data_IF_685436578020
#
_entry.id   IF_685436578020
#
_cell.length_a   1.000
_cell.length_b   1.000
_cell.length_c   1.000
_cell.angle_alpha   90.00
_cell.angle_beta   90.00
_cell.angle_gamma   90.00
#
_symmetry.space_group_name_H-M   'P 1'
#
loop_
_entity.id
_entity.type
_entity.pdbx_description
1 polymer ?
#
# COMPACT_ATOMS: atom_id res chain seq x y z
N UNK A 1 35.43 -27.07 -16.50
CA UNK A 1 35.94 -25.56 -15.90
C UNK A 1 34.30 -25.58 -15.67
N UNK A 2 33.65 -24.82 -14.27
CA UNK A 2 32.70 -24.96 -14.02
C UNK A 2 31.89 -23.44 -14.53
N UNK A 3 31.32 -23.43 -15.48
CA UNK A 3 30.63 -22.43 -15.93
C UNK A 3 30.17 -21.21 -15.21
N UNK A 4 30.81 -19.97 -14.89
CA UNK A 4 30.05 -19.15 -14.27
C UNK A 4 28.47 -19.07 -14.21
N UNK A 5 28.14 -18.96 -12.80
CA UNK A 5 26.55 -18.76 -13.15
C UNK A 5 26.25 -17.26 -13.13
N UNK A 6 25.17 -17.28 -14.54
CA UNK A 6 25.07 -15.82 -15.19
C UNK A 6 24.04 -14.80 -13.90
N UNK A 7 23.53 -15.70 -13.61
CA UNK A 7 22.73 -15.09 -12.31
C UNK A 7 23.30 -14.26 -11.21
N UNK A 8 24.46 -15.01 -10.87
CA UNK A 8 25.29 -14.20 -9.93
C UNK A 8 26.91 -12.90 -10.88
N UNK A 9 26.92 -13.38 -11.74
CA UNK A 9 27.93 -12.67 -12.65
C UNK A 9 26.63 -10.80 -12.70
N UNK A 10 25.03 -11.18 -12.58
CA UNK A 10 24.50 -9.58 -13.01
C UNK A 10 24.38 -9.53 -11.64
N UNK A 11 24.86 -10.11 -10.85
CA UNK A 11 24.44 -9.16 -9.06
C UNK A 11 26.22 -8.25 -9.38
N UNK A 12 27.08 -9.06 -9.17
CA UNK A 12 28.25 -8.84 -8.80
C UNK A 12 29.01 -8.10 -9.83
N UNK A 13 28.88 -8.79 -11.29
CA UNK A 13 29.74 -8.45 -12.44
C UNK A 13 29.16 -8.16 -13.61
N UNK A 14 28.29 -7.21 -13.93
CA UNK A 14 27.28 -7.05 -14.93
C UNK A 14 28.28 -6.93 -16.91
N UNK A 15 29.39 -5.99 -16.44
CA UNK A 15 30.86 -6.62 -17.34
C UNK A 15 30.66 -7.58 -18.08
N UNK A 16 31.23 -8.88 -16.99
CA UNK A 16 31.53 -10.34 -17.56
C UNK A 16 30.22 -11.16 -17.39
N UNK A 17 29.08 -10.81 -17.61
CA UNK A 17 28.09 -11.20 -17.75
C UNK A 17 27.65 -10.61 -19.07
N UNK A 18 27.31 -9.42 -19.69
CA UNK A 18 27.65 -8.88 -20.16
C UNK A 18 28.70 -9.67 -21.97
N UNK A 19 29.96 -9.62 -21.20
CA UNK A 19 31.04 -10.86 -22.43
C UNK A 19 30.63 -12.31 -22.27
N UNK A 20 30.04 -13.00 -21.41
CA UNK A 20 29.10 -13.81 -21.25
C UNK A 20 28.04 -13.94 -22.63
N UNK A 21 27.18 -13.00 -22.57
CA UNK A 21 25.92 -12.96 -23.33
C UNK A 21 26.59 -12.79 -24.99
N UNK A 22 27.57 -12.02 -25.00
CA UNK A 22 27.74 -11.15 -26.41
C UNK A 22 28.60 -12.85 -26.80
N UNK A 23 29.00 -13.79 -26.27
CA UNK A 23 29.53 -15.31 -26.78
C UNK A 23 28.32 -16.31 -27.23
N UNK A 24 27.31 -15.93 -26.01
CA UNK A 24 26.03 -17.09 -26.10
C UNK A 24 24.65 -15.87 -25.88
N UNK A 25 24.58 -15.37 -26.96
CA UNK A 25 23.26 -14.73 -26.47
C UNK A 25 22.18 -15.10 -26.08
N UNK A 26 21.44 -16.46 -26.28
CA UNK A 26 20.57 -17.87 -25.54
C UNK A 26 20.66 -17.24 -24.25
N UNK A 27 21.55 -16.81 -23.47
CA UNK A 27 21.27 -17.23 -21.97
C UNK A 27 20.69 -15.50 -21.43
N UNK A 28 20.14 -14.38 -22.69
CA UNK A 28 19.90 -13.17 -22.32
C UNK A 28 18.25 -13.50 -21.34
N UNK A 29 17.56 -14.28 -22.17
CA UNK A 29 16.18 -15.18 -22.05
C UNK A 29 16.12 -15.62 -21.26
N UNK A 30 17.19 -16.81 -20.16
CA UNK A 30 17.28 -17.64 -19.73
C UNK A 30 16.28 -17.50 -17.91
N UNK A 31 16.12 -18.23 -17.62
CA UNK A 31 15.62 -18.34 -16.27
C UNK A 31 15.87 -19.18 -15.35
N UNK A 32 16.12 -19.08 -13.85
CA UNK A 32 16.16 -19.99 -13.43
C UNK A 32 15.78 -21.12 -12.92
N UNK A 33 15.98 -22.24 -12.10
CA UNK A 33 14.46 -22.86 -11.27
C UNK A 33 13.11 -22.65 -10.90
N UNK A 34 13.73 -21.27 -10.36
CA UNK A 34 11.91 -20.18 -9.88
C UNK A 34 11.23 -19.23 -10.89
N UNK A 35 12.10 -19.45 -12.14
CA UNK A 35 11.77 -18.68 -13.38
C UNK A 35 12.61 -17.01 -13.04
N UNK A 36 13.52 -17.11 -12.11
CA UNK A 36 13.86 -16.06 -12.06
C UNK A 36 15.23 -15.34 -13.12
N UNK A 37 14.87 -14.86 -13.60
CA UNK A 37 15.42 -14.03 -15.10
C UNK A 37 16.68 -13.14 -14.72
N UNK A 38 17.51 -12.73 -15.81
CA UNK A 38 18.27 -11.76 -15.52
C UNK A 38 18.35 -10.43 -15.83
N UNK A 39 16.58 -10.12 -15.93
CA UNK A 39 16.52 -8.57 -15.77
C UNK A 39 15.47 -8.88 -14.59
N UNK A 40 15.38 -9.57 -13.23
CA UNK A 40 15.29 -9.45 -12.19
C UNK A 40 16.17 -9.59 -11.60
N UNK A 41 17.18 -10.01 -11.46
CA UNK A 41 18.53 -10.01 -10.73
C UNK A 41 19.14 -8.32 -11.38
N UNK A 42 19.27 -7.82 -12.71
CA UNK A 42 19.41 -6.11 -13.10
C UNK A 42 18.94 -5.11 -12.50
N UNK A 43 17.39 -5.70 -12.40
CA UNK A 43 16.75 -4.81 -11.63
C UNK A 43 16.83 -4.48 -10.09
N UNK A 44 16.52 -6.04 -9.39
CA UNK A 44 17.11 -5.82 -8.00
C UNK A 44 18.47 -5.19 -7.25
N UNK A 45 19.53 -5.46 -8.11
CA UNK A 45 20.83 -5.11 -7.78
C UNK A 45 21.01 -3.49 -8.52
N UNK A 46 20.03 -2.96 -9.16
CA UNK A 46 20.20 -1.51 -9.95
C UNK A 46 21.03 -1.57 -10.67
N UNK A 47 21.23 -2.16 -11.83
CA UNK A 47 22.70 -2.67 -12.75
C UNK A 47 21.39 -1.62 -14.16
N UNK A 48 21.55 -0.54 -13.89
CA UNK A 48 21.01 0.20 -14.77
C UNK A 48 21.08 -0.17 -16.92
N UNK A 49 22.45 -0.33 -17.15
CA UNK A 49 23.32 -0.62 -18.30
C UNK A 49 23.29 -1.86 -18.55
N UNK A 50 23.38 -2.74 -17.65
CA UNK A 50 22.47 -4.31 -17.52
C UNK A 50 21.09 -4.42 -18.22
N UNK A 51 20.00 -3.95 -17.53
CA UNK A 51 18.46 -3.87 -18.36
C UNK A 51 18.89 -2.96 -19.47
N UNK A 52 19.46 -2.29 -19.88
CA UNK A 52 19.03 -2.04 -21.01
C UNK A 52 20.17 -2.31 -22.33
N UNK A 53 20.87 -3.32 -21.75
CA UNK A 53 21.82 -4.19 -22.84
C UNK A 53 21.01 -5.77 -22.79
N UNK A 54 20.15 -5.95 -22.00
CA UNK A 54 19.20 -7.50 -21.82
C UNK A 54 18.28 -6.83 -23.23
N UNK A 55 17.40 -5.72 -23.17
CA UNK A 55 16.58 -5.51 -23.91
C UNK A 55 16.91 -4.82 -25.14
N UNK A 56 17.75 -3.94 -24.80
CA UNK A 56 18.05 -3.48 -26.15
C UNK A 56 19.10 -4.25 -27.20
N UNK A 57 20.09 -4.66 -26.64
CA UNK A 57 21.10 -5.40 -27.61
C UNK A 57 20.78 -6.77 -27.71
N UNK A 58 20.04 -7.72 -26.50
CA UNK A 58 19.92 -8.98 -26.56
C UNK A 58 18.37 -9.24 -27.04
N UNK A 59 17.12 -8.26 -26.87
CA UNK A 59 15.98 -8.52 -27.29
C UNK A 59 15.31 -9.77 -26.12
N UNK A 60 15.60 -9.24 -24.99
CA UNK A 60 15.03 -10.49 -24.01
C UNK A 60 13.65 -9.67 -23.48
N UNK A 61 12.86 -10.18 -23.47
CA UNK A 61 11.49 -9.58 -22.98
C UNK A 61 11.09 -9.09 -22.13
N UNK A 62 10.98 -7.65 -21.51
CA UNK A 62 10.51 -7.14 -20.34
C UNK A 62 10.03 -7.45 -19.77
N UNK A 63 8.72 -8.31 -19.87
CA UNK A 63 7.51 -8.59 -19.31
C UNK A 63 8.18 -10.18 -18.80
N UNK A 64 9.36 -10.84 -18.62
CA UNK A 64 9.45 -12.15 -18.22
C UNK A 64 8.87 -12.14 -16.81
N UNK A 65 8.19 -13.09 -16.92
CA UNK A 65 7.77 -13.63 -15.57
C UNK A 65 8.34 -14.96 -14.36
N UNK A 66 8.33 -14.71 -13.13
CA UNK A 66 9.20 -15.48 -12.65
C UNK A 66 8.24 -15.96 -11.97
N UNK A 67 8.19 -17.41 -10.98
CA UNK A 67 7.40 -18.47 -10.23
C UNK A 67 6.14 -17.62 -9.36
N UNK A 68 6.48 -16.68 -9.42
CA UNK A 68 5.18 -15.57 -8.42
C UNK A 68 4.04 -14.90 -9.64
N UNK A 69 4.60 -14.65 -10.49
CA UNK A 69 3.89 -14.01 -12.13
C UNK A 69 4.91 -12.93 -11.86
N UNK A 70 5.37 -12.98 -11.27
CA UNK A 70 6.31 -11.48 -11.29
C UNK A 70 7.28 -11.16 -12.32
N UNK A 71 6.55 -9.76 -12.56
CA UNK A 71 7.66 -8.69 -13.38
C UNK A 71 9.40 -8.34 -12.93
N UNK A 72 10.12 -7.86 -13.67
CA UNK A 72 11.44 -7.17 -13.12
C UNK A 72 11.13 -6.13 -12.31
N UNK A 73 10.08 -5.07 -12.46
CA UNK A 73 9.38 -4.07 -11.93
C UNK A 73 9.02 -4.61 -10.48
N UNK A 74 8.61 -5.84 -9.96
CA UNK A 74 8.46 -5.72 -8.67
C UNK A 74 9.10 -6.27 -7.65
N UNK A 75 10.32 -6.83 -8.19
CA UNK A 75 11.85 -6.50 -7.36
C UNK A 75 12.85 -5.05 -7.56
N UNK A 76 12.17 -4.41 -7.63
CA UNK A 76 13.32 -2.94 -8.18
C UNK A 76 13.61 -2.51 -6.65
N UNK A 77 14.34 -1.89 -6.47
CA UNK A 77 14.68 -1.38 -5.15
C UNK A 77 14.80 0.27 -5.41
N UNK A 78 15.04 0.73 -6.73
CA UNK A 78 15.85 1.69 -6.66
C UNK A 78 14.74 2.68 -7.89
N UNK A 79 14.52 4.34 -7.63
CA UNK A 79 13.44 4.54 -8.46
C UNK A 79 14.31 5.26 -9.77
N UNK A 80 15.20 5.18 -9.31
CA UNK A 80 16.28 5.49 -11.32
C UNK A 80 15.79 3.77 -12.23
N UNK A 81 15.55 2.89 -11.67
CA UNK A 81 15.68 1.79 -12.21
C UNK A 81 13.95 1.74 -12.71
N UNK A 82 13.32 1.81 -11.68
CA UNK A 82 12.04 1.86 -12.08
C UNK A 82 11.44 2.71 -13.07
N UNK A 83 12.02 3.51 -12.93
CA UNK A 83 11.75 5.00 -13.86
C UNK A 83 12.57 4.55 -15.44
N UNK A 84 13.57 4.00 -15.66
CA UNK A 84 13.85 3.06 -16.97
C UNK A 84 13.22 2.05 -17.66
N UNK A 85 12.50 1.43 -16.75
CA UNK A 85 11.62 -0.03 -17.18
C UNK A 85 10.42 0.51 -17.41
N UNK A 86 9.97 1.62 -17.22
CA UNK A 86 8.51 2.00 -17.74
C UNK A 86 8.97 3.54 -18.56
N UNK A 87 9.77 4.10 -18.41
CA UNK A 87 9.56 5.47 -19.37
C UNK A 87 10.89 4.80 -20.96
N UNK A 88 11.53 3.77 -20.79
CA UNK A 88 13.17 3.36 -21.50
C UNK A 88 12.49 1.88 -21.85
N UNK A 89 12.05 1.35 -21.34
CA UNK A 89 12.24 -0.64 -21.56
C UNK A 89 10.23 -0.91 -21.93
N UNK A 90 9.69 0.05 -21.58
CA UNK A 90 8.26 -0.59 -21.74
C UNK A 90 7.86 -1.57 -21.05
N UNK A 91 8.37 -1.55 -19.71
CA UNK A 91 7.51 -2.77 -18.77
C UNK A 91 6.22 -2.60 -18.91
N UNK A 92 5.67 -3.85 -18.77
CA UNK A 92 4.00 -3.34 -18.53
C UNK A 92 3.64 -3.56 -16.91
N UNK A 93 3.15 -2.18 -16.37
CA UNK A 93 3.19 -2.21 -15.01
C UNK A 93 2.02 -2.14 -14.59
N UNK A 94 1.33 -2.41 -15.56
CA UNK A 94 -0.30 -3.74 -15.05
C UNK A 94 -0.39 -4.63 -14.74
N UNK A 95 0.75 -5.41 -15.49
CA UNK A 95 0.95 -6.59 -14.91
C UNK A 95 0.36 -6.98 -13.58
N UNK A 96 -0.06 -7.80 -12.92
CA UNK A 96 -0.49 -8.71 -11.69
C UNK A 96 -0.07 -10.32 -11.35
N UNK A 97 0.94 -9.88 -10.21
CA UNK A 97 1.68 -11.03 -9.82
C UNK A 97 0.48 -12.39 -9.47
N UNK A 98 0.71 -13.17 -9.43
CA UNK A 98 -0.54 -14.56 -8.82
C UNK A 98 -1.03 -14.26 -7.36
N UNK A 99 -1.08 -13.39 -6.96
CA UNK A 99 -1.55 -12.77 -5.84
C UNK A 99 -2.29 -11.71 -6.45
N UNK A 100 -2.51 -11.68 -7.75
CA UNK A 100 -3.93 -10.33 -8.46
C UNK A 100 -3.04 -9.29 -8.06
N UNK A 101 -2.07 -8.89 -7.50
CA UNK A 101 -1.25 -7.08 -6.94
C UNK A 101 -0.77 -7.11 -8.14
N UNK A 102 -0.90 -5.50 -8.41
CA UNK A 102 0.44 -5.09 -9.33
C UNK A 102 1.60 -4.54 -8.70
N UNK A 103 2.95 -4.40 -9.45
CA UNK A 103 3.53 -3.81 -8.87
C UNK A 103 3.79 -2.85 -7.74
N UNK A 104 3.09 -1.97 -8.42
CA UNK A 104 2.25 -0.85 -7.02
C UNK A 104 1.74 -1.34 -5.95
N UNK A 105 1.12 -1.95 -6.15
CA UNK A 105 0.43 -2.48 -4.94
C UNK A 105 0.94 -3.45 -4.41
N UNK A 106 1.40 -3.88 -4.18
CA UNK A 106 2.69 -5.48 -3.48
C UNK A 106 3.54 -4.45 -3.03
N UNK A 107 4.09 -3.05 -3.64
CA UNK A 107 5.29 -2.42 -2.99
C UNK A 107 4.50 -1.33 -1.68
N UNK A 108 3.20 -0.87 -2.25
CA UNK A 108 2.69 -0.01 -1.03
C UNK A 108 1.73 -1.15 0.31
N UNK A 109 1.84 -2.40 -0.52
CA UNK A 109 1.14 -3.40 0.49
C UNK A 109 2.11 -3.57 1.71
N UNK A 110 3.55 -4.04 1.24
CA UNK A 110 4.93 -3.92 2.02
C UNK A 110 5.17 -2.70 2.93
N UNK A 111 4.71 -1.72 2.44
CA UNK A 111 5.28 -0.17 2.98
C UNK A 111 6.63 -0.18 2.66
N UNK A 112 7.18 -0.67 1.73
CA UNK A 112 9.00 -0.98 1.18
C UNK A 112 8.85 0.47 -0.15
N UNK A 113 10.08 0.80 0.03
CA UNK A 113 10.20 1.81 -1.31
C UNK A 113 9.45 2.78 -1.63
N UNK A 114 8.60 3.81 -1.22
CA UNK A 114 7.62 4.55 -0.87
C UNK A 114 7.41 5.78 -2.25
N UNK A 115 8.67 5.96 -2.33
CA UNK A 115 9.27 6.85 -3.65
C UNK A 115 8.89 6.02 -5.19
N UNK A 116 8.91 4.92 -5.16
CA UNK A 116 8.67 3.73 -6.59
C UNK A 116 7.37 3.63 -6.68
N UNK A 117 6.55 3.79 -4.96
CA UNK A 117 4.73 3.17 -5.14
C UNK A 117 4.28 4.95 -5.67
N UNK A 118 4.58 5.54 -5.22
CA UNK A 118 4.07 6.90 -5.47
C UNK A 118 4.43 7.41 -7.15
N UNK A 119 5.44 6.88 -7.38
CA UNK A 119 5.73 7.15 -8.56
C UNK A 119 5.42 6.50 -9.97
N UNK A 120 5.12 5.37 -9.85
CA UNK A 120 4.07 4.05 -10.39
C UNK A 120 2.63 4.54 -10.40
N UNK A 121 2.19 4.99 -8.85
CA UNK A 121 0.40 5.73 -9.22
C UNK A 121 0.72 7.09 -10.10
N UNK A 122 1.90 7.87 -10.10
CA UNK A 122 1.68 8.95 -11.17
C UNK A 122 1.93 8.61 -12.50
N UNK A 123 2.16 7.60 -12.84
CA UNK A 123 2.32 6.91 -14.07
C UNK A 123 1.05 6.23 -14.31
N UNK A 124 0.02 5.58 -13.27
CA UNK A 124 -1.10 4.90 -13.63
C UNK A 124 -2.32 6.22 -13.32
N UNK A 125 -1.85 7.22 -12.97
CA UNK A 125 -2.65 7.92 -13.19
C UNK A 125 -3.91 8.11 -12.10
N UNK A 126 -3.37 7.31 -10.75
CA UNK A 126 -4.36 6.91 -9.60
C UNK A 126 -3.66 8.14 -8.72
N UNK A 127 -5.20 8.71 -7.89
CA UNK A 127 -4.94 9.56 -6.67
C UNK A 127 -3.81 9.25 -5.67
N UNK A 128 -3.00 10.28 -5.13
CA UNK A 128 -2.12 10.33 -4.27
C UNK A 128 -2.70 9.17 -3.08
N UNK A 129 -2.21 8.48 -2.47
CA UNK A 129 -2.06 7.50 -1.64
C UNK A 129 -2.97 8.55 -0.03
N UNK A 130 -4.28 8.18 -0.15
CA UNK A 130 -5.40 8.59 0.74
C UNK A 130 -4.81 7.81 1.96
N UNK A 131 -4.54 8.21 2.92
CA UNK A 131 -4.30 7.36 4.38
C UNK A 131 -5.55 6.69 4.83
N UNK A 132 -6.34 6.68 4.27
CA UNK A 132 -7.55 5.65 3.79
C UNK A 132 -7.90 4.17 2.91
N UNK A 133 -6.73 4.31 2.63
CA UNK A 133 -6.33 2.65 1.43
C UNK A 133 -5.62 2.17 2.69
N UNK A 134 -4.68 1.87 3.76
CA UNK A 134 -4.40 1.34 4.63
C UNK A 134 -5.67 0.14 5.65
N UNK A 135 -6.89 -0.32 4.77
CA UNK A 135 -7.55 -0.97 5.61
C UNK A 135 -8.45 -1.45 4.22
N UNK A 136 -7.90 -2.72 3.66
CA UNK A 136 -8.11 -3.74 2.75
C UNK A 136 -8.57 -4.63 4.30
N UNK A 137 -10.33 -4.32 5.02
CA UNK A 137 -10.66 -5.33 4.95
C UNK A 137 -11.96 -5.17 5.52
N UNK A 138 -12.47 -4.58 4.05
CA UNK A 138 -14.14 -3.89 4.39
C UNK A 138 -15.04 -4.49 2.77
N UNK A 139 -15.53 -5.84 2.87
CA UNK A 139 -16.66 -5.91 1.51
C UNK A 139 -17.31 -4.57 0.81
N UNK A 140 -16.63 -4.15 -0.74
CA UNK A 140 -17.82 -3.46 -1.45
C UNK A 140 -17.64 -2.35 -1.51
N UNK A 141 -17.15 -1.50 -2.07
CA UNK A 141 -17.47 -0.30 -2.20
C UNK A 141 -19.11 0.29 -3.23
N UNK A 142 -19.98 1.40 -2.83
CA UNK A 142 -20.89 1.69 -3.30
C UNK A 142 -20.37 3.00 -4.71
N UNK A 143 -21.10 2.29 -5.85
CA UNK A 143 -20.76 3.46 -6.62
C UNK A 143 -21.14 5.16 -6.67
N UNK A 144 -20.29 5.75 -7.19
CA UNK A 144 -20.36 7.34 -6.63
C UNK A 144 -21.72 7.99 -7.86
N UNK A 145 -22.42 8.89 -6.92
CA UNK A 145 -23.12 9.79 -7.28
C UNK A 145 -23.42 10.26 -8.35
N UNK A 146 -24.47 10.52 -9.64
CA UNK A 146 -23.99 11.40 -10.59
C UNK A 146 -24.02 13.22 -10.37
N UNK A 147 -23.05 13.73 -11.46
CA UNK A 147 -22.71 15.20 -11.15
C UNK A 147 -23.81 16.07 -10.71
N UNK A 148 -24.97 15.83 -10.79
CA UNK A 148 -25.99 17.27 -10.53
C UNK A 148 -26.28 17.59 -9.02
N UNK A 149 -25.48 17.48 -8.11
CA UNK A 149 -25.67 17.72 -6.81
C UNK A 149 -24.93 18.71 -6.44
N UNK A 150 -25.16 19.80 -6.32
CA UNK A 150 -24.06 21.32 -5.94
C UNK A 150 -24.99 21.58 -4.60
N UNK A 151 -23.92 21.03 -3.54
CA UNK A 151 -24.24 21.45 -2.07
C UNK A 151 -23.50 22.59 -2.16
N UNK A 152 -23.86 23.76 -1.72
CA UNK A 152 -23.39 24.90 -1.14
C UNK A 152 -23.00 24.85 -0.17
N UNK A 153 -21.70 24.59 0.05
CA UNK A 153 -20.76 24.62 1.73
C UNK A 153 -21.23 25.47 2.10
N UNK A 154 -21.78 26.31 2.89
CA UNK A 154 -21.11 27.60 3.30
C UNK A 154 -20.42 27.29 4.78
N UNK A 155 -19.63 28.58 4.56
CA UNK A 155 -18.25 29.07 5.58
C UNK A 155 -18.78 28.66 6.96
N UNK A 156 -17.59 27.25 7.77
CA UNK A 156 -17.10 27.40 8.93
C UNK A 156 -15.98 27.35 9.19
N UNK A 157 -15.28 28.69 9.27
CA UNK A 157 -13.90 29.10 9.86
C UNK A 157 -13.03 27.96 10.69
N UNK A 158 -11.67 28.89 10.25
CA UNK A 158 -10.78 27.21 11.37
C UNK A 158 -10.56 27.61 12.56
N UNK A 159 -11.77 27.92 13.03
CA UNK A 159 -11.69 28.46 14.74
C UNK A 159 -12.98 26.86 15.31
N UNK A 160 -13.34 25.84 14.62
CA UNK A 160 -13.82 25.43 15.44
C UNK A 160 -13.42 23.55 15.16
N UNK A 161 -11.92 23.81 14.72
CA UNK A 161 -11.56 22.39 14.82
C UNK A 161 -11.06 22.21 16.61
N UNK A 162 -11.30 22.78 17.83
CA UNK A 162 -10.66 22.92 19.14
C UNK A 162 -12.28 22.46 19.94
N UNK A 163 -13.36 22.18 19.23
CA UNK A 163 -14.45 22.02 20.12
C UNK A 163 -15.06 20.34 20.12
N UNK A 164 -13.57 19.71 20.95
CA UNK A 164 -14.13 18.59 21.12
C UNK A 164 -13.47 18.09 22.33
N UNK A 165 -13.12 19.48 23.13
CA UNK A 165 -12.75 18.48 24.69
C UNK A 165 -13.45 19.40 25.40
N UNK A 166 -15.07 18.78 25.30
CA UNK A 166 -15.99 18.75 26.24
C UNK A 166 -15.80 17.97 27.23
N UNK A 167 -15.70 18.67 28.40
CA UNK A 167 -15.79 17.75 29.90
C UNK A 167 -16.34 15.96 29.87
N UNK A 168 -15.13 15.87 29.68
CA UNK A 168 -15.47 14.53 29.94
C UNK A 168 -15.18 13.93 32.01
N UNK A 169 -16.49 13.46 32.14
CA UNK A 169 -16.85 13.68 33.46
C UNK A 169 -15.49 12.79 34.39
N UNK A 170 -15.32 14.21 35.26
CA UNK A 170 -14.37 13.58 36.19
C UNK A 170 -14.43 12.35 36.89
N UNK A 171 -15.83 11.85 36.86
CA UNK A 171 -15.84 10.59 37.76
C UNK A 171 -15.62 9.00 36.54
N UNK A 172 -15.72 9.36 35.77
CA UNK A 172 -15.78 8.41 34.40
C UNK A 172 -14.29 8.12 34.14
N UNK A 173 -13.20 9.40 34.37
CA UNK A 173 -11.83 9.45 34.01
C UNK A 173 -11.13 8.62 35.23
N UNK A 174 -12.02 8.91 36.65
CA UNK A 174 -11.07 7.88 37.75
C UNK A 174 -12.13 6.57 37.74
N UNK A 175 -13.36 5.97 36.92
CA UNK A 175 -13.54 4.94 37.26
C UNK A 175 -12.70 4.06 35.87
N UNK A 176 -12.17 4.85 34.88
CA UNK A 176 -11.04 4.09 34.18
C UNK A 176 -9.58 4.12 33.91
N UNK A 177 -9.46 4.74 35.36
CA UNK A 177 -8.01 4.47 36.15
C UNK A 177 -7.93 3.77 37.22
N UNK A 178 -9.03 3.79 38.07
CA UNK A 178 -8.96 2.31 38.96
C UNK A 178 -9.25 1.43 38.26
N UNK A 179 -10.24 1.07 37.43
CA UNK A 179 -10.00 -0.06 36.22
C UNK A 179 -8.54 -0.61 35.76
N UNK A 180 -8.00 0.13 34.93
CA UNK A 180 -6.12 0.21 34.18
C UNK A 180 -5.35 -0.30 35.63
N UNK A 181 -5.54 0.07 36.76
CA UNK A 181 -4.60 0.04 37.92
C UNK A 181 -4.65 -1.52 38.44
N UNK A 182 -5.69 -1.96 37.83
CA UNK A 182 -5.84 -3.44 38.45
C UNK A 182 -4.48 -4.67 37.49
N UNK A 183 -4.14 -5.38 38.49
CA UNK A 183 -3.73 -6.72 37.76
C UNK A 183 -4.10 -7.24 36.45
N UNK A 184 -5.21 -7.50 36.96
CA UNK A 184 -6.66 -8.52 36.45
C UNK A 184 -7.06 -7.32 35.04
N UNK A 185 -6.27 -6.72 34.68
CA UNK A 185 -7.22 -5.30 33.47
C UNK A 185 -7.55 -6.14 31.95
N UNK A 186 -6.92 -7.29 31.81
CA UNK A 186 -6.64 -7.79 30.51
C UNK A 186 -8.08 -8.85 30.84
N UNK A 187 -8.56 -9.44 32.17
CA UNK A 187 -9.31 -10.42 32.56
C UNK A 187 -10.70 -9.85 31.77
N UNK A 188 -11.55 -10.76 31.19
CA UNK A 188 -12.56 -10.70 30.66
C UNK A 188 -13.46 -9.69 31.34
N UNK A 189 -13.59 -10.07 32.60
CA UNK A 189 -14.51 -9.27 33.40
C UNK A 189 -14.45 -7.80 33.60
N UNK A 190 -12.85 -7.32 33.96
CA UNK A 190 -12.54 -5.91 33.94
C UNK A 190 -12.96 -5.85 32.92
N UNK A 191 -12.33 -6.32 31.49
CA UNK A 191 -12.73 -5.59 29.90
C UNK A 191 -14.39 -5.39 29.98
N UNK A 192 -14.85 -6.59 30.65
CA UNK A 192 -16.76 -6.22 30.00
C UNK A 192 -17.09 -4.84 30.88
N UNK A 193 -16.55 -4.76 31.89
CA UNK A 193 -16.65 -3.38 33.37
C UNK A 193 -16.15 -1.92 32.15
N UNK A 194 -15.22 -2.02 31.63
CA UNK A 194 -14.77 -0.79 30.86
C UNK A 194 -15.61 -0.70 29.74
N UNK A 195 -15.70 -1.48 29.06
CA UNK A 195 -16.44 -1.59 28.02
C UNK A 195 -18.00 -1.20 28.32
N UNK A 196 -18.55 -1.19 29.50
CA UNK A 196 -20.35 -0.77 29.63
C UNK A 196 -19.67 1.04 30.29
N UNK A 197 -18.69 0.95 30.95
CA UNK A 197 -18.39 1.67 31.29
C UNK A 197 -18.28 2.95 30.51
N UNK A 198 -17.49 2.78 28.95
CA UNK A 198 -17.80 3.78 27.98
C UNK A 198 -18.65 3.53 27.04
N UNK A 199 -19.56 2.91 26.68
CA UNK A 199 -21.04 2.80 26.27
C UNK A 199 -22.07 3.48 27.25
N UNK A 200 -22.09 3.27 29.14
CA UNK A 200 -22.72 4.38 29.65
C UNK A 200 -22.43 6.05 29.51
N UNK A 201 -21.29 6.36 28.82
CA UNK A 201 -20.42 7.78 28.85
C UNK A 201 -21.40 8.15 27.40
N UNK A 202 -20.97 7.34 26.64
CA UNK A 202 -21.83 7.51 25.07
C UNK A 202 -23.31 7.67 25.44
N UNK A 203 -23.68 7.03 26.09
CA UNK A 203 -25.60 6.92 26.10
C UNK A 203 -25.98 8.45 27.02
N UNK A 204 -24.46 8.60 27.94
CA UNK A 204 -25.30 9.80 28.68
C UNK A 204 -25.04 11.09 28.43
N UNK A 205 -24.00 11.08 27.39
CA UNK A 205 -23.31 12.43 26.67
C UNK A 205 -25.29 12.65 25.55
N UNK A 206 -26.20 11.92 25.16
CA UNK A 206 -27.21 11.69 24.09
C UNK A 206 -28.21 12.34 24.96
N UNK A 207 -28.50 12.35 26.24
CA UNK A 207 -29.49 13.43 26.97
C UNK A 207 -29.60 14.54 27.17
N UNK A 208 -29.84 15.95 26.25
CA UNK A 208 -29.90 16.73 26.73
C UNK A 208 -29.71 17.81 25.29
N UNK A 209 -30.69 16.87 24.69
CA UNK A 209 -31.84 18.13 23.19
C UNK A 209 -32.91 17.64 23.48
N UNK A 210 -33.51 18.36 24.00
CA UNK A 210 -35.35 18.93 23.85
C UNK A 210 -36.18 18.08 23.64
N UNK A 211 -36.92 18.11 24.98
CA UNK A 211 -38.19 18.95 25.13
C UNK A 211 -39.27 19.03 23.35
N UNK A 212 -39.81 17.99 23.82
CA UNK A 212 -40.74 18.67 22.24
C UNK A 212 -42.46 17.94 23.03
N UNK A 213 -43.13 19.28 23.33
CA UNK A 213 -44.16 19.58 23.79
C UNK A 213 -44.93 18.44 22.45
N UNK A 214 -45.83 17.41 22.80
CA UNK A 214 -46.88 17.07 22.06
C UNK A 214 -48.47 17.51 22.50
N UNK A 215 -48.21 18.81 21.64
CA UNK A 215 -50.25 19.63 22.26
C UNK A 215 -51.11 18.45 21.59
N UNK A 216 -51.55 17.85 22.32
CA UNK A 216 -52.77 17.09 22.85
C UNK A 216 -53.78 18.26 21.82
N UNK A 217 -54.28 17.15 20.62
CA UNK A 217 -55.66 17.90 19.84
C UNK A 217 -56.45 17.27 20.71
N UNK A 218 -57.05 18.14 21.88
CA UNK A 218 -58.84 17.93 22.20
C UNK A 218 -59.85 18.15 21.07
N UNK A 219 -60.71 17.39 21.11
CA UNK A 219 -61.65 17.23 19.98
C UNK A 219 -62.64 18.80 19.80
#
# INVERSE_FOLDING_TARGET
MTQPNPYILAADNPSALLTLLRSNPSIASGQDEHGYSLLHAAASYGHRDLLRALVQEFHADVNILDEDGETCLFVTEKLSIAKCLVEELGVDYNKKNDEGLSAQETIEADGSFPDIAAYLRQVMGLPPASPADQSMDALNPAPPLPANIQMNLGTVSEQEANAGTEDVDPEFKRRIDELAAREDFHSEATQNQLRQLVMDAISGANIDTQDREVRQRTD
#
